data_IF_860631341463
#
_entry.id   IF_860631341463
#
_cell.length_a   1.000
_cell.length_b   1.000
_cell.length_c   1.000
_cell.angle_alpha   90.00
_cell.angle_beta   90.00
_cell.angle_gamma   90.00
#
_symmetry.space_group_name_H-M   'P 1'
#
loop_
_entity.id
_entity.type
_entity.pdbx_description
1 polymer ?
#
# COMPACT_ATOMS: atom_id res chain seq x y z
N UNK A 1 9.32 -15.94 6.79
CA UNK A 1 9.64 -14.84 7.35
C UNK A 1 9.00 -14.56 8.41
N UNK A 2 9.43 -14.36 9.19
CA UNK A 2 8.66 -14.17 10.85
C UNK A 2 8.18 -12.77 10.67
N UNK A 3 6.76 -13.54 11.40
CA UNK A 3 5.67 -11.57 11.36
C UNK A 3 6.10 -10.50 12.12
N UNK A 4 7.41 -10.52 13.43
CA UNK A 4 7.68 -9.33 13.82
C UNK A 4 8.56 -8.72 13.04
N UNK A 5 8.83 -9.10 11.58
CA UNK A 5 10.11 -8.23 11.01
C UNK A 5 8.93 -7.43 9.40
N UNK A 6 7.59 -8.21 9.28
CA UNK A 6 7.18 -7.78 8.10
C UNK A 6 5.81 -8.56 7.94
N UNK A 7 5.15 -8.24 6.40
CA UNK A 7 4.30 -9.07 5.44
C UNK A 7 4.74 -9.17 4.45
N UNK A 8 4.26 -10.22 3.85
CA UNK A 8 3.87 -10.31 2.13
C UNK A 8 2.77 -9.49 2.07
N UNK A 9 3.04 -8.49 1.38
CA UNK A 9 1.85 -7.18 1.03
C UNK A 9 1.29 -7.89 -0.37
N UNK A 10 1.97 -8.35 -1.23
CA UNK A 10 1.49 -8.76 -2.56
C UNK A 10 2.64 -9.74 -3.06
N UNK A 11 1.74 -10.90 -3.94
CA UNK A 11 2.40 -11.70 -5.08
C UNK A 11 1.58 -11.82 -6.30
N UNK A 12 2.74 -11.15 -7.09
CA UNK A 12 2.65 -11.42 -8.60
C UNK A 12 3.49 -12.10 -9.41
N UNK A 13 2.73 -13.21 -10.14
CA UNK A 13 2.89 -14.41 -10.58
C UNK A 13 2.90 -13.72 -12.16
N UNK A 14 4.11 -14.07 -12.61
CA UNK A 14 4.64 -14.24 -13.97
C UNK A 14 3.97 -15.22 -14.98
N UNK A 15 2.82 -14.46 -16.25
CA UNK A 15 2.52 -15.30 -17.33
C UNK A 15 3.08 -16.35 -18.08
N UNK A 16 4.56 -16.43 -17.39
CA UNK A 16 5.26 -17.15 -18.12
C UNK A 16 6.27 -18.62 -17.23
N UNK A 17 5.66 -19.54 -17.94
CA UNK A 17 5.67 -20.73 -17.16
C UNK A 17 6.39 -21.66 -17.72
N UNK A 18 7.41 -22.50 -17.07
CA UNK A 18 7.80 -22.09 -15.46
C UNK A 18 8.37 -20.70 -15.33
N UNK A 19 8.09 -20.19 -14.36
CA UNK A 19 9.11 -18.82 -13.73
C UNK A 19 10.44 -19.13 -14.11
N UNK A 20 11.38 -18.31 -14.65
CA UNK A 20 12.98 -18.48 -14.61
C UNK A 20 13.69 -17.95 -13.50
N UNK A 21 13.15 -17.01 -12.79
CA UNK A 21 13.61 -16.22 -11.62
C UNK A 21 12.31 -16.24 -10.35
N UNK A 22 13.02 -15.75 -9.17
CA UNK A 22 11.75 -15.12 -8.15
C UNK A 22 12.79 -13.85 -7.04
N UNK A 23 11.56 -12.23 -7.63
CA UNK A 23 12.26 -11.35 -6.95
C UNK A 23 11.52 -11.68 -5.69
N UNK A 24 12.00 -11.27 -4.26
CA UNK A 24 11.43 -10.54 -2.88
C UNK A 24 11.53 -9.05 -2.84
N UNK A 25 10.36 -8.44 -3.49
CA UNK A 25 10.51 -7.15 -3.70
C UNK A 25 10.69 -6.28 -2.01
N UNK A 26 11.36 -5.76 -1.00
CA UNK A 26 11.45 -5.01 0.08
C UNK A 26 11.12 -3.79 -0.54
N UNK A 27 9.78 -3.13 0.24
CA UNK A 27 9.49 -1.63 0.26
C UNK A 27 10.87 -0.85 1.65
N UNK A 28 10.78 -0.07 0.72
CA UNK A 28 12.10 0.75 1.44
C UNK A 28 11.69 2.03 2.40
N UNK A 29 11.25 2.14 3.82
CA UNK A 29 10.70 3.06 4.43
C UNK A 29 11.49 4.24 4.54
N UNK A 30 12.98 3.97 4.27
CA UNK A 30 13.61 4.92 3.55
C UNK A 30 14.18 5.29 5.26
N UNK A 31 13.92 6.45 6.02
CA UNK A 31 15.24 6.75 7.22
C UNK A 31 14.48 6.91 8.52
N UNK A 32 13.21 5.51 8.19
CA UNK A 32 12.87 4.87 9.41
C UNK A 32 13.46 3.99 9.96
N UNK A 33 14.21 3.85 10.88
CA UNK A 33 15.24 3.40 11.84
C UNK A 33 14.64 1.57 12.27
N UNK A 34 13.71 1.86 12.70
CA UNK A 34 13.06 0.34 12.97
C UNK A 34 12.22 -0.46 11.71
N UNK A 35 12.49 0.39 10.27
CA UNK A 35 11.90 -0.34 9.43
C UNK A 35 13.05 -0.52 8.60
N UNK A 36 14.41 -0.22 8.83
CA UNK A 36 15.49 -0.40 8.63
C UNK A 36 16.09 -1.39 8.91
N UNK A 37 15.52 -1.89 10.50
CA UNK A 37 16.43 -2.67 11.34
C UNK A 37 15.34 -4.12 10.56
N UNK A 38 14.14 -3.84 10.42
CA UNK A 38 13.27 -5.07 9.69
C UNK A 38 14.38 -5.28 8.40
N UNK A 39 13.52 -4.58 7.84
CA UNK A 39 14.56 -4.84 6.57
C UNK A 39 16.16 -5.46 6.26
N UNK A 40 16.72 -5.46 7.39
CA UNK A 40 18.77 -6.03 7.64
C UNK A 40 18.05 -7.16 8.07
N UNK A 41 17.10 -7.31 8.85
CA UNK A 41 16.53 -8.68 9.71
C UNK A 41 16.12 -9.52 8.13
N UNK A 42 15.17 -9.40 7.81
CA UNK A 42 14.05 -9.88 6.64
C UNK A 42 15.14 -10.52 5.65
N UNK A 43 16.47 -9.57 4.90
CA UNK A 43 17.32 -9.85 4.12
C UNK A 43 18.43 -10.91 5.01
N UNK A 44 18.60 -10.96 6.35
CA UNK A 44 19.40 -11.44 7.17
C UNK A 44 18.62 -13.22 7.28
N UNK A 45 17.44 -13.35 7.24
CA UNK A 45 16.52 -14.53 7.13
C UNK A 45 16.50 -15.43 5.51
N UNK A 46 16.68 -14.33 4.84
CA UNK A 46 17.01 -14.43 3.63
C UNK A 46 17.80 -14.97 2.95
N UNK A 47 18.94 -14.62 3.68
CA UNK A 47 20.06 -15.26 3.10
C UNK A 47 20.52 -16.45 4.19
N UNK A 48 20.06 -16.73 5.57
CA UNK A 48 20.77 -17.79 6.39
C UNK A 48 19.35 -19.48 6.19
N UNK A 49 18.04 -18.87 5.81
CA UNK A 49 17.31 -19.76 5.32
C UNK A 49 17.04 -20.47 3.75
N UNK A 50 17.49 -19.29 2.97
CA UNK A 50 17.39 -19.58 1.87
C UNK A 50 18.19 -19.60 0.84
N UNK A 51 19.65 -18.83 1.40
CA UNK A 51 21.10 -18.82 0.53
C UNK A 51 20.82 -17.42 -0.40
N UNK A 52 19.76 -16.89 -0.33
CA UNK A 52 19.88 -15.39 -1.31
C UNK A 52 20.61 -15.04 -0.61
N UNK A 53 21.69 -14.21 -1.73
CA UNK A 53 23.00 -13.27 -1.84
C UNK A 53 23.04 -12.23 -2.93
N UNK A 54 22.21 -12.04 -3.86
CA UNK A 54 22.61 -11.07 -4.61
C UNK A 54 21.06 -10.03 -4.80
N UNK A 55 21.62 -8.58 -3.50
CA UNK A 55 20.48 -8.19 -3.17
C UNK A 55 20.80 -6.79 -4.27
N UNK A 56 19.69 -6.74 -4.38
CA UNK A 56 19.55 -5.65 -5.68
C UNK A 56 19.07 -3.95 -5.14
N UNK A 57 19.73 -2.93 -5.63
CA UNK A 57 19.11 -1.55 -4.70
C UNK A 57 18.87 -0.75 -5.71
N UNK A 58 17.73 0.26 -5.51
CA UNK A 58 17.56 1.48 -5.58
C UNK A 58 18.39 2.58 -5.77
N UNK A 59 19.12 3.59 -6.12
CA UNK A 59 19.81 4.60 -6.13
C UNK A 59 21.06 4.67 -5.84
N UNK A 60 21.69 3.38 -6.58
CA UNK A 60 23.28 3.35 -6.75
C UNK A 60 22.92 2.14 -8.47
N UNK A 61 24.23 2.39 -8.63
CA UNK A 61 24.74 1.81 -9.89
C UNK A 61 26.29 1.07 -9.79
N UNK A 62 26.40 -0.33 -10.12
CA UNK A 62 27.21 -1.05 -10.00
C UNK A 62 27.30 -1.83 -8.81
N UNK A 63 28.77 -2.22 -7.99
CA UNK A 63 28.63 -2.92 -7.13
C UNK A 63 28.37 -1.15 -5.69
N UNK A 64 28.00 -1.75 -4.48
CA UNK A 64 27.21 -0.42 -3.79
C UNK A 64 27.76 -1.25 -2.40
N UNK A 65 28.34 -2.84 -2.07
CA UNK A 65 28.70 -2.96 -0.98
C UNK A 65 29.96 -2.87 -0.01
N UNK A 66 29.30 -2.62 0.84
CA UNK A 66 30.44 -2.10 2.04
C UNK A 66 31.22 -3.10 2.79
N UNK A 67 31.44 -4.43 2.03
CA UNK A 67 32.20 -5.71 2.85
C UNK A 67 33.76 -5.25 2.70
N UNK A 68 33.84 -4.59 2.06
CA UNK A 68 35.79 -3.91 1.91
C UNK A 68 35.68 -3.48 2.93
N UNK A 69 34.79 -2.56 4.08
CA UNK A 69 35.21 -1.61 5.49
C UNK A 69 34.92 -2.95 6.08
N UNK A 70 34.54 -4.15 6.35
CA UNK A 70 34.55 -5.43 7.57
C UNK A 70 36.13 -5.66 7.72
N UNK A 71 37.24 -5.22 7.00
CA UNK A 71 38.65 -5.42 7.80
C UNK A 71 39.20 -4.42 8.50
N UNK A 72 38.53 -3.39 8.27
CA UNK A 72 39.10 -2.12 9.12
C UNK A 72 38.81 -2.35 10.96
N UNK A 73 37.75 -2.50 10.88
CA UNK A 73 37.23 -3.22 12.37
C UNK A 73 36.47 -4.15 13.16
N UNK A 74 37.22 -4.49 14.21
CA UNK A 74 36.41 -5.60 14.49
C UNK A 74 35.00 -5.68 14.58
N UNK A 75 34.21 -7.12 14.59
CA UNK A 75 32.25 -6.89 14.55
C UNK A 75 31.78 -6.23 15.29
N UNK A 76 32.22 -5.85 16.57
CA UNK A 76 31.82 -5.70 17.72
C UNK A 76 31.48 -3.89 16.91
N UNK A 77 32.86 -3.07 16.72
CA UNK A 77 32.91 -1.83 16.57
C UNK A 77 32.18 -1.56 15.20
N UNK A 78 32.12 -2.63 14.37
CA UNK A 78 31.30 -2.48 12.84
C UNK A 78 29.89 -1.74 13.26
N UNK A 79 29.11 -3.20 14.39
CA UNK A 79 27.65 -2.91 14.93
C UNK A 79 27.31 -1.92 15.54
N UNK A 80 28.43 -0.88 16.30
CA UNK A 80 28.38 0.12 17.16
C UNK A 80 28.29 1.25 16.00
N UNK A 81 28.77 1.11 15.08
CA UNK A 81 29.02 2.35 14.32
C UNK A 81 27.97 2.38 13.37
N UNK A 82 27.96 0.86 12.82
CA UNK A 82 26.67 0.97 11.88
C UNK A 82 25.59 1.09 12.38
N UNK A 83 24.91 1.04 13.61
CA UNK A 83 23.69 1.21 14.19
C UNK A 83 23.45 2.80 14.48
N UNK A 84 24.97 3.23 14.87
CA UNK A 84 24.68 4.97 15.00
C UNK A 84 24.43 5.46 13.52
N UNK A 85 24.84 4.96 12.32
CA UNK A 85 24.73 5.34 10.97
C UNK A 85 23.24 5.22 10.65
N UNK A 86 22.76 3.83 11.06
CA UNK A 86 21.48 4.15 10.53
C UNK A 86 20.08 5.12 11.26
N UNK A 87 20.44 4.67 12.49
CA UNK A 87 19.74 6.36 13.12
C UNK A 87 19.84 6.88 12.54
N UNK A 88 20.93 7.74 12.03
CA UNK A 88 21.04 9.01 11.28
C UNK A 88 20.21 9.17 9.57
N UNK A 89 19.90 7.71 9.02
CA UNK A 89 19.57 7.69 8.11
C UNK A 89 20.68 7.87 7.12
N UNK A 90 22.38 7.81 7.37
CA UNK A 90 22.80 7.76 6.48
C UNK A 90 23.42 6.29 5.55
N UNK A 91 22.77 5.30 6.39
CA UNK A 91 23.02 3.96 5.94
C UNK A 91 21.64 3.21 5.95
N UNK A 92 21.39 2.34 5.15
CA UNK A 92 20.20 1.39 4.90
C UNK A 92 20.48 0.15 5.41
N UNK A 93 19.53 -0.43 5.94
CA UNK A 93 19.21 -1.81 6.47
C UNK A 93 19.99 -3.27 5.79
N UNK A 94 20.08 -2.93 4.45
CA UNK A 94 21.12 -3.93 3.65
C UNK A 94 22.74 -3.50 3.79
N UNK A 95 23.18 -2.29 3.73
CA UNK A 95 24.26 -2.07 4.12
C UNK A 95 24.68 -1.94 5.32
N UNK A 96 23.67 -1.58 6.58
CA UNK A 96 23.88 -1.93 7.80
C UNK A 96 23.84 -3.74 7.74
N UNK A 97 23.40 -4.33 7.40
CA UNK A 97 23.56 -5.61 7.47
C UNK A 97 24.94 -6.37 6.87
N UNK A 98 25.19 -5.89 5.33
CA UNK A 98 26.31 -5.80 4.92
C UNK A 98 27.49 -5.71 5.77
N UNK A 99 26.93 -4.46 6.47
CA UNK A 99 28.70 -3.64 7.83
C UNK A 99 28.68 -4.94 8.95
N UNK A 100 27.62 -5.54 9.37
CA UNK A 100 27.79 -6.23 10.65
C UNK A 100 27.52 -7.94 10.45
N UNK A 101 26.91 -8.22 9.50
CA UNK A 101 27.52 -9.54 9.63
C UNK A 101 28.29 -10.38 8.63
N UNK A 102 28.50 -11.53 8.38
CA UNK A 102 29.53 -12.66 7.56
C UNK A 102 29.07 -12.94 6.61
N UNK A 103 27.75 -12.38 5.69
CA UNK A 103 26.89 -12.96 4.90
C UNK A 103 27.79 -12.56 3.75
N UNK A 104 28.15 -13.65 2.82
CA UNK A 104 28.75 -13.18 1.55
C UNK A 104 27.89 -12.50 0.23
N UNK A 105 27.14 -10.66 1.11
CA UNK A 105 25.79 -10.36 0.36
C UNK A 105 26.75 -9.61 -1.34
N UNK A 106 26.00 -9.82 -2.09
CA UNK A 106 26.60 -8.40 -3.20
C UNK A 106 25.63 -7.53 -2.99
N UNK A 107 25.80 -6.63 -2.79
CA UNK A 107 25.17 -5.47 -3.01
C UNK A 107 25.04 -4.75 -4.28
N UNK A 108 24.13 -4.78 -5.49
CA UNK A 108 24.33 -4.35 -6.95
C UNK A 108 23.28 -3.18 -6.91
N UNK A 109 23.50 -1.90 -7.32
CA UNK A 109 22.89 -0.93 -7.85
C UNK A 109 22.09 -1.66 -9.15
N UNK A 110 20.81 -1.08 -9.24
CA UNK A 110 20.26 -1.63 -10.55
C UNK A 110 19.71 0.04 -10.65
N UNK A 111 19.84 1.04 -10.67
CA UNK A 111 19.66 2.58 -11.08
C UNK A 111 20.35 2.70 -11.96
N UNK A 112 19.98 3.90 -13.52
CA UNK A 112 20.51 4.41 -14.05
C UNK A 112 21.23 5.90 -13.90
N UNK A 113 22.06 6.17 -13.31
CA UNK A 113 22.65 7.39 -12.84
C UNK A 113 21.54 8.74 -14.07
N UNK A 114 22.14 8.72 -14.89
CA UNK A 114 21.37 9.74 -15.59
C UNK A 114 20.09 10.21 -15.45
N UNK A 115 19.38 8.80 -15.68
CA UNK A 115 17.61 8.79 -14.91
C UNK A 115 17.21 8.89 -13.86
N UNK A 116 18.23 8.82 -13.02
CA UNK A 116 18.25 8.88 -11.70
C UNK A 116 18.05 10.54 -11.21
N UNK A 117 19.48 11.14 -11.86
CA UNK A 117 19.81 12.35 -11.95
C UNK A 117 18.61 13.10 -12.30
N UNK A 118 18.28 12.79 -13.36
CA UNK A 118 16.90 13.56 -14.21
C UNK A 118 15.71 13.92 -13.26
N UNK A 119 15.58 12.62 -13.09
CA UNK A 119 14.40 11.94 -11.79
C UNK A 119 14.61 13.16 -10.88
N UNK A 120 15.74 13.06 -10.29
CA UNK A 120 15.84 13.89 -9.26
C UNK A 120 15.93 15.52 -9.33
N UNK A 121 16.41 16.02 -10.33
CA UNK A 121 16.29 17.57 -10.43
C UNK A 121 14.75 17.69 -10.67
N UNK A 122 13.72 16.94 -10.98
CA UNK A 122 12.44 17.04 -11.48
C UNK A 122 11.76 17.19 -10.12
N UNK A 123 12.23 16.40 -8.62
CA UNK A 123 11.74 16.36 -7.72
C UNK A 123 12.13 17.79 -6.87
N UNK A 124 12.98 18.44 -7.40
CA UNK A 124 13.33 19.83 -6.57
C UNK A 124 12.52 20.96 -7.08
N UNK A 125 12.45 20.62 -8.53
CA UNK A 125 12.04 21.87 -9.14
C UNK A 125 10.21 21.72 -9.20
N UNK A 126 9.70 20.43 -8.69
CA UNK A 126 8.47 20.04 -8.32
C UNK A 126 8.34 20.79 -6.64
N UNK A 127 8.77 20.48 -5.69
CA UNK A 127 9.10 20.79 -4.72
C UNK A 127 8.78 22.67 -4.34
N UNK A 128 9.86 23.14 -5.09
CA UNK A 128 9.49 24.34 -5.43
C UNK A 128 8.59 25.08 -5.83
N UNK A 129 7.91 24.25 -6.85
CA UNK A 129 6.78 24.66 -7.58
C UNK A 129 5.99 24.76 -6.79
N UNK A 130 5.78 23.67 -6.52
CA UNK A 130 4.87 23.28 -4.60
C UNK A 130 5.00 24.27 -4.06
N UNK A 131 5.84 24.70 -3.16
CA UNK A 131 6.22 25.46 -2.57
C UNK A 131 5.21 27.05 -2.77
N UNK A 132 5.72 27.59 -4.25
CA UNK A 132 5.06 28.51 -4.32
C UNK A 132 3.91 28.79 -4.95
N UNK A 133 3.10 27.78 -5.26
CA UNK A 133 1.94 27.87 -5.55
C UNK A 133 0.72 27.13 -4.74
N UNK A 134 1.04 26.86 -3.49
CA UNK A 134 0.24 26.07 -2.24
C UNK A 134 -0.38 26.93 -2.04
N UNK A 135 -0.68 28.26 -1.49
CA UNK A 135 -1.10 29.44 -1.28
C UNK A 135 -2.90 29.35 -2.32
N UNK A 136 -2.53 29.43 -3.60
CA UNK A 136 -2.93 29.88 -4.80
C UNK A 136 -3.92 28.25 -5.37
N UNK A 137 -3.74 27.54 -4.85
CA UNK A 137 -4.11 26.14 -4.74
C UNK A 137 -5.09 25.60 -3.60
N UNK A 138 -4.56 26.24 -2.20
CA UNK A 138 -5.67 26.31 -1.65
C UNK A 138 -6.57 26.90 -1.40
N UNK A 139 -6.27 28.64 -1.93
CA UNK A 139 -7.64 29.51 -2.29
C UNK A 139 -8.68 28.91 -3.47
N UNK A 140 -7.80 28.09 -4.13
CA UNK A 140 -8.88 27.07 -5.32
C UNK A 140 -10.00 26.21 -4.63
N UNK A 141 -9.12 25.30 -3.67
CA UNK A 141 -9.51 24.17 -3.13
C UNK A 141 -11.03 24.72 -2.12
N UNK A 142 -10.71 25.80 -1.34
CA UNK A 142 -11.86 26.77 -0.58
C UNK A 142 -12.75 27.22 -0.84
N UNK A 143 -12.70 27.53 -3.02
CA UNK A 143 -13.60 28.20 -3.36
C UNK A 143 -14.79 26.90 -3.37
N UNK A 144 -13.75 26.07 -4.28
CA UNK A 144 -14.82 24.82 -4.45
C UNK A 144 -15.64 24.34 -3.12
N UNK A 145 -15.28 24.45 -2.31
CA UNK A 145 -15.51 23.76 -1.19
C UNK A 145 -16.89 24.39 -0.36
N UNK A 146 -16.45 25.99 -0.56
CA UNK A 146 -17.92 27.08 -0.12
C UNK A 146 -18.81 26.49 -1.34
N UNK A 147 -19.04 26.56 -2.76
CA UNK A 147 -19.82 25.91 -4.01
C UNK A 147 -20.26 24.78 -3.30
N UNK A 148 -19.48 23.51 -3.00
CA UNK A 148 -20.07 22.37 -2.70
C UNK A 148 -21.09 22.55 -1.47
N UNK A 149 -20.85 24.12 -0.18
CA UNK A 149 -21.59 24.21 0.43
C UNK A 149 -22.90 24.71 -0.10
N UNK A 150 -23.18 25.28 -1.03
CA UNK A 150 -24.43 26.15 -0.99
C UNK A 150 -24.84 25.49 -2.72
N UNK A 151 -24.31 24.90 -3.76
CA UNK A 151 -24.66 24.42 -5.18
C UNK A 151 -25.09 22.89 -4.71
N UNK A 152 -24.46 22.24 -3.85
CA UNK A 152 -24.77 20.99 -3.84
C UNK A 152 -26.27 20.40 -2.71
N UNK A 153 -27.21 19.61 -3.66
CA UNK A 153 -28.10 19.27 -2.70
C UNK A 153 -27.88 18.52 -1.31
N UNK A 154 -28.68 18.90 -0.15
CA UNK A 154 -28.25 17.78 0.74
C UNK A 154 -27.73 16.63 0.96
N UNK A 155 -28.44 15.71 -0.31
CA UNK A 155 -28.06 14.63 -0.10
C UNK A 155 -26.53 14.02 -0.79
N UNK A 156 -26.33 14.73 -1.45
CA UNK A 156 -24.48 14.94 -2.46
C UNK A 156 -23.55 15.23 -1.32
N UNK A 157 -24.17 16.67 -0.35
CA UNK A 157 -23.48 17.48 0.59
C UNK A 157 -23.17 16.39 1.75
N UNK A 158 -24.02 15.42 1.87
CA UNK A 158 -23.97 14.11 3.01
C UNK A 158 -22.98 13.09 2.58
N UNK A 159 -22.87 12.83 1.53
CA UNK A 159 -22.25 11.92 0.32
C UNK A 159 -20.94 12.43 0.89
N UNK A 160 -20.63 13.60 0.01
CA UNK A 160 -19.45 13.75 0.04
C UNK A 160 -18.33 13.88 1.60
N UNK A 161 -19.53 14.47 2.29
CA UNK A 161 -18.70 14.63 3.74
C UNK A 161 -18.69 13.84 3.86
N UNK A 162 -19.35 12.08 4.18
CA UNK A 162 -18.91 11.22 4.78
C UNK A 162 -17.71 10.35 4.25
N UNK A 163 -17.62 10.81 2.53
CA UNK A 163 -15.91 10.59 2.08
C UNK A 163 -15.07 10.69 2.35
N UNK A 164 -15.20 12.00 2.53
CA UNK A 164 -14.08 12.80 2.85
C UNK A 164 -13.78 13.02 4.26
N UNK A 165 -14.55 12.53 4.90
CA UNK A 165 -14.04 11.91 6.91
C UNK A 165 -13.83 10.89 7.16
N UNK A 166 -13.63 9.88 6.16
CA UNK A 166 -13.54 8.49 5.69
C UNK A 166 -12.13 8.62 4.98
N UNK A 167 -11.75 9.48 4.29
CA UNK A 167 -10.74 9.23 3.59
C UNK A 167 -9.30 9.99 4.62
N UNK A 168 -9.84 11.15 5.00
CA UNK A 168 -9.41 11.50 6.45
C UNK A 168 -8.89 10.88 7.70
N UNK A 169 -9.63 9.92 7.82
CA UNK A 169 -9.67 8.40 9.00
C UNK A 169 -10.27 8.83 10.16
N UNK A 170 -11.53 10.00 9.87
CA UNK A 170 -12.20 10.51 11.22
C UNK A 170 -13.10 9.54 10.88
N UNK A 171 -13.71 8.87 9.75
CA UNK A 171 -14.49 8.05 9.87
C UNK A 171 -14.21 6.73 9.51
N UNK A 172 -14.08 5.50 10.41
CA UNK A 172 -13.92 4.46 10.57
C UNK A 172 -14.78 2.88 8.86
N UNK A 173 -13.79 2.40 8.35
CA UNK A 173 -14.31 1.49 7.66
C UNK A 173 -15.57 1.02 7.30
N UNK A 174 -15.67 0.47 9.00
CA UNK A 174 -17.56 0.18 9.06
C UNK A 174 -17.72 0.85 9.07
N UNK A 175 -18.20 1.84 10.03
CA UNK A 175 -19.11 3.33 9.78
C UNK A 175 -19.77 3.58 8.40
N UNK A 176 -18.31 3.81 7.65
CA UNK A 176 -18.78 4.53 6.13
C UNK A 176 -19.61 3.54 5.63
N UNK A 177 -18.95 2.08 5.19
CA UNK A 177 -19.54 1.14 4.73
C UNK A 177 -21.07 1.25 4.40
N UNK A 178 -21.41 1.10 6.70
CA UNK A 178 -22.85 1.17 6.86
C UNK A 178 -24.05 2.19 6.39
N UNK A 179 -22.81 3.33 6.59
CA UNK A 179 -23.47 4.31 5.83
C UNK A 179 -23.89 4.31 3.90
N UNK A 180 -22.82 3.59 3.50
CA UNK A 180 -23.40 3.55 1.85
C UNK A 180 -24.45 2.44 1.87
N UNK A 181 -24.31 1.57 2.61
CA UNK A 181 -25.41 0.30 2.45
C UNK A 181 -26.86 0.85 2.77
N UNK A 182 -26.93 1.71 3.83
CA UNK A 182 -28.09 2.42 3.67
C UNK A 182 -28.40 3.48 2.90
N UNK A 183 -27.66 4.01 2.35
CA UNK A 183 -27.67 4.92 1.34
C UNK A 183 -28.64 4.17 0.19
N UNK A 184 -27.72 3.04 0.00
CA UNK A 184 -27.81 2.10 -1.32
C UNK A 184 -29.34 1.49 -1.16
N UNK A 185 -30.10 1.04 -0.06
CA UNK A 185 -31.17 0.95 0.40
C UNK A 185 -32.39 1.58 -0.08
N UNK A 186 -31.89 3.06 0.11
CA UNK A 186 -32.86 4.24 0.22
C UNK A 186 -32.91 4.52 -1.52
N UNK A 187 -32.23 4.26 -2.26
CA UNK A 187 -31.96 4.31 -3.55
C UNK A 187 -32.44 3.01 -4.87
N UNK A 188 -32.97 1.95 -3.80
CA UNK A 188 -33.10 0.49 -4.50
C UNK A 188 -31.61 -0.13 -4.85
N UNK A 189 -30.25 0.11 -4.60
CA UNK A 189 -29.22 0.07 -5.31
C UNK A 189 -28.96 -1.52 -4.82
N UNK A 190 -28.88 -2.57 -5.28
CA UNK A 190 -28.89 -4.01 -4.45
C UNK A 190 -27.21 -4.26 -4.42
N UNK A 191 -26.98 -4.50 -2.86
CA UNK A 191 -25.51 -5.00 -2.48
C UNK A 191 -25.76 -6.68 -2.47
N UNK A 192 -25.81 -7.44 -3.50
CA UNK A 192 -25.64 -9.05 -3.25
C UNK A 192 -24.88 -9.65 -1.97
N UNK A 193 -24.89 -10.41 -1.40
CA UNK A 193 -23.91 -11.49 -0.30
C UNK A 193 -23.24 -11.97 -0.67
N UNK A 194 -23.47 -12.67 -2.06
CA UNK A 194 -22.15 -12.76 -3.25
C UNK A 194 -21.09 -11.88 -3.30
N UNK A 195 -21.28 -11.02 -3.22
CA UNK A 195 -20.08 -9.70 -4.01
C UNK A 195 -19.32 -9.48 -2.67
N UNK A 196 -17.95 -9.23 -2.64
CA UNK A 196 -17.00 -8.84 -1.90
C UNK A 196 -17.52 -7.96 -0.62
N UNK A 197 -18.31 -7.01 -1.19
CA UNK A 197 -18.63 -5.80 0.20
C UNK A 197 -20.19 -6.62 0.87
N UNK A 198 -20.46 -7.24 -0.03
CA UNK A 198 -21.92 -8.01 0.62
C UNK A 198 -21.23 -9.22 2.17
N UNK A 199 -20.08 -10.16 1.48
CA UNK A 199 -19.61 -10.68 2.25
C UNK A 199 -18.70 -9.96 3.21
N UNK A 200 -18.05 -8.67 3.08
CA UNK A 200 -17.57 -8.19 4.35
C UNK A 200 -19.14 -7.45 5.28
N UNK A 201 -19.60 -7.06 4.66
CA UNK A 201 -20.68 -6.98 5.73
C UNK A 201 -21.12 -8.54 6.47
N UNK A 202 -21.22 -9.05 5.91
CA UNK A 202 -22.12 -10.07 6.56
C UNK A 202 -20.88 -10.55 7.47
N UNK A 203 -19.43 -10.27 7.31
CA UNK A 203 -18.27 -10.74 8.26
C UNK A 203 -18.43 -9.56 9.40
N UNK A 204 -18.84 -8.26 9.33
CA UNK A 204 -19.34 -7.47 10.38
C UNK A 204 -20.62 -7.84 10.97
N UNK A 205 -21.40 -7.86 10.29
CA UNK A 205 -22.16 -8.74 11.32
C UNK A 205 -22.36 -10.43 12.79
N UNK A 206 -21.03 -10.68 11.66
CA UNK A 206 -21.20 -11.89 12.63
C UNK A 206 -20.09 -11.55 13.65
N UNK A 207 -18.90 -10.75 13.60
CA UNK A 207 -18.05 -10.15 14.74
C UNK A 207 -18.89 -8.97 15.71
N UNK A 208 -19.89 -8.58 14.86
CA UNK A 208 -20.56 -7.35 16.64
C UNK A 208 -21.26 -8.70 17.25
N UNK A 209 -21.06 -8.56 18.39
CA UNK A 209 -21.96 -9.73 19.56
C UNK A 209 -20.92 -10.85 19.49
N UNK A 210 -19.97 -10.72 19.30
CA UNK A 210 -18.56 -12.07 18.91
C UNK A 210 -18.18 -12.26 21.00
N UNK A 211 -19.12 -13.08 21.87
CA UNK A 211 -18.07 -13.14 22.75
C UNK A 211 -17.24 -14.72 22.75
N UNK A 212 -15.77 -14.12 22.86
CA UNK A 212 -14.84 -15.07 22.54
C UNK A 212 -14.56 -16.13 23.87
N UNK A 213 -15.31 -15.96 25.35
CA UNK A 213 -15.40 -16.89 25.89
C UNK A 213 -16.24 -17.70 26.07
N UNK A 214 -17.17 -17.39 25.27
CA UNK A 214 -18.68 -18.34 24.71
C UNK A 214 -18.24 -19.37 23.90
N UNK A 215 -17.39 -19.22 22.56
CA UNK A 215 -17.02 -19.53 21.60
C UNK A 215 -15.80 -20.51 21.99
N UNK A 216 -15.31 -20.07 23.16
CA UNK A 216 -14.58 -21.32 23.91
C UNK A 216 -15.04 -22.17 24.58
N UNK A 217 -16.18 -21.77 25.39
CA UNK A 217 -17.28 -22.66 25.89
C UNK A 217 -17.32 -23.91 24.75
N UNK A 218 -18.28 -23.71 24.12
CA UNK A 218 -18.98 -24.17 22.72
C UNK A 218 -17.84 -25.15 22.27
N UNK A 219 -16.33 -24.46 22.06
CA UNK A 219 -15.31 -25.58 21.69
C UNK A 219 -15.19 -25.95 22.51
N UNK A 220 -14.71 -25.90 23.98
CA UNK A 220 -14.67 -27.24 25.34
C UNK A 220 -16.15 -28.59 25.06
N UNK A 221 -17.28 -27.98 25.02
CA UNK A 221 -18.11 -28.54 25.28
C UNK A 221 -18.43 -29.87 23.92
N UNK A 222 -18.19 -29.28 22.48
CA UNK A 222 -17.68 -29.93 21.08
C UNK A 222 -16.79 -31.04 21.04
N UNK A 223 -15.53 -30.30 21.54
CA UNK A 223 -14.85 -31.53 21.63
C UNK A 223 -14.89 -32.62 22.92
N UNK A 224 -15.28 -32.25 24.09
CA UNK A 224 -15.50 -33.42 24.97
C UNK A 224 -16.80 -34.51 24.55
N UNK A 225 -17.62 -34.23 23.58
CA UNK A 225 -18.53 -34.80 23.28
C UNK A 225 -17.68 -35.70 21.70
N UNK A 226 -17.07 -35.05 20.83
CA UNK A 226 -16.27 -35.62 20.36
C UNK A 226 -14.92 -37.28 20.31
N UNK A 227 -15.04 -36.43 21.42
CA UNK A 227 -13.98 -37.72 22.52
C UNK A 227 -14.55 -39.01 22.60
N UNK A 228 -15.63 -39.06 22.89
CA UNK A 228 -16.66 -40.14 23.29
C UNK A 228 -17.34 -40.62 21.77
N UNK A 229 -17.60 -39.78 20.77
CA UNK A 229 -18.12 -40.50 19.46
C UNK A 229 -17.27 -40.80 18.69
N UNK A 230 -16.05 -40.02 17.92
CA UNK A 230 -15.54 -39.78 17.16
C UNK A 230 -14.23 -41.19 16.84
N UNK A 231 -14.21 -41.33 16.06
CA UNK A 231 -12.94 -42.66 15.80
C UNK A 231 -11.56 -42.23 16.26
N UNK A 232 -10.63 -43.18 16.77
CA UNK A 232 -9.47 -43.19 17.43
C UNK A 232 -8.65 -42.14 16.70
N UNK A 233 -8.36 -42.58 15.14
CA UNK A 233 -7.70 -42.19 13.92
C UNK A 233 -8.28 -40.62 13.82
N UNK A 234 -9.32 -40.42 13.99
CA UNK A 234 -10.14 -39.11 13.48
C UNK A 234 -9.61 -38.17 14.82
N UNK A 235 -9.54 -38.83 16.01
CA UNK A 235 -9.70 -37.33 17.21
C UNK A 235 -8.23 -37.67 17.27
N UNK A 236 -7.19 -38.70 16.96
CA UNK A 236 -5.92 -38.14 17.28
C UNK A 236 -5.36 -37.07 16.20
N UNK A 237 -5.44 -37.36 15.04
CA UNK A 237 -5.36 -35.85 13.79
C UNK A 237 -6.22 -34.74 14.42
N UNK A 238 -7.31 -34.67 14.85
CA UNK A 238 -8.03 -33.49 15.46
C UNK A 238 -6.90 -32.68 16.82
N UNK A 239 -6.64 -34.03 17.45
CA UNK A 239 -5.22 -33.50 18.74
C UNK A 239 -4.48 -32.77 18.01
N UNK A 240 -3.51 -33.87 16.79
CA UNK A 240 -2.49 -33.10 16.52
C UNK A 240 -2.94 -31.52 15.73
N UNK A 241 -3.18 -31.56 15.12
CA UNK A 241 -3.75 -29.87 14.55
C UNK A 241 -4.44 -28.96 15.71
N UNK A 242 -5.00 -29.58 16.83
CA UNK A 242 -5.11 -28.53 18.28
C UNK A 242 -3.57 -28.16 18.61
N UNK A 243 -3.17 -29.13 18.90
CA UNK A 243 -1.48 -28.46 19.32
C UNK A 243 -1.01 -27.68 18.55
N UNK A 244 -0.65 -28.20 16.94
CA UNK A 244 -0.49 -27.05 16.02
C UNK A 244 -0.66 -25.73 16.52
N UNK A 245 -2.29 -25.17 16.01
CA UNK A 245 -3.00 -24.23 16.32
C UNK A 245 -2.15 -23.74 17.40
N UNK A 246 -1.93 -24.26 18.35
CA UNK A 246 -2.13 -23.78 19.93
C UNK A 246 -0.65 -23.20 19.78
N UNK A 247 0.32 -23.80 19.16
CA UNK A 247 1.75 -23.27 18.92
C UNK A 247 1.40 -22.25 17.51
N UNK A 248 0.64 -21.49 17.22
CA UNK A 248 1.02 -21.01 15.47
C UNK A 248 1.49 -21.43 14.59
N UNK A 249 1.07 -23.05 14.85
CA UNK A 249 1.83 -23.66 13.19
C UNK A 249 0.96 -23.68 11.89
N UNK A 250 -0.55 -23.62 12.35
CA UNK A 250 -1.32 -23.60 11.57
C UNK A 250 -2.79 -22.63 11.92
N UNK A 251 -3.14 -21.86 10.49
CA UNK A 251 -4.04 -21.12 10.70
C UNK A 251 -5.00 -21.12 11.49
N UNK A 252 -6.05 -20.84 12.02
CA UNK A 252 -7.10 -20.88 12.77
C UNK A 252 -8.39 -21.34 11.75
N UNK A 253 -8.31 -20.88 10.57
CA UNK A 253 -9.39 -21.62 10.08
C UNK A 253 -9.44 -22.73 9.62
N UNK A 254 -7.89 -23.18 9.36
CA UNK A 254 -7.72 -24.92 9.12
C UNK A 254 -8.22 -25.28 10.36
N UNK A 255 -8.21 -25.27 11.26
CA UNK A 255 -8.46 -25.78 12.42
C UNK A 255 -9.98 -26.04 12.68
N UNK A 256 -10.57 -25.35 12.81
CA UNK A 256 -11.69 -24.62 12.76
C UNK A 256 -12.77 -25.45 11.98
N UNK A 257 -12.13 -25.75 10.64
CA UNK A 257 -12.58 -25.93 9.17
C UNK A 257 -12.65 -28.09 9.87
N UNK A 258 -11.57 -28.69 10.29
CA UNK A 258 -11.50 -29.38 10.76
C UNK A 258 -12.44 -30.02 12.04
N UNK A 259 -12.16 -29.23 12.81
CA UNK A 259 -13.31 -29.01 13.91
C UNK A 259 -14.95 -29.76 13.50
N UNK A 260 -15.25 -28.59 12.90
CA UNK A 260 -17.05 -28.39 12.22
C UNK A 260 -16.82 -30.14 11.15
N UNK A 261 -15.96 -30.16 10.47
CA UNK A 261 -16.52 -31.40 9.34
C UNK A 261 -15.81 -32.79 10.74
N UNK A 262 -15.20 -32.95 11.90
CA UNK A 262 -15.27 -33.92 12.87
C UNK A 262 -16.90 -33.31 13.82
N UNK A 263 -17.04 -32.52 13.69
CA UNK A 263 -18.71 -32.46 14.83
C UNK A 263 -19.60 -32.94 13.60
N UNK A 264 -19.47 -32.86 11.64
CA UNK A 264 -20.76 -33.27 11.09
C UNK A 264 -20.60 -35.60 11.31
N UNK A 265 -19.04 -35.81 11.07
CA UNK A 265 -18.53 -37.17 11.20
C UNK A 265 -19.57 -37.77 12.78
N UNK A 266 -19.51 -37.04 13.68
CA UNK A 266 -20.24 -37.82 15.06
C UNK A 266 -21.36 -37.56 14.75
N UNK A 267 -22.53 -36.72 13.56
CA UNK A 267 -23.34 -36.26 14.20
C UNK A 267 -23.98 -35.26 15.06
N UNK A 268 -23.22 -34.71 15.66
CA UNK A 268 -23.32 -33.10 16.63
C UNK A 268 -23.80 -32.29 15.76
N UNK A 269 -25.28 -32.01 16.14
CA UNK A 269 -25.65 -30.52 15.72
C UNK A 269 -25.07 -29.28 15.63
N UNK A 270 -24.51 -28.70 14.55
CA UNK A 270 -23.76 -27.34 14.79
C UNK A 270 -24.66 -26.48 16.00
N UNK A 271 -26.02 -26.75 15.37
CA UNK A 271 -27.04 -25.71 16.08
C UNK A 271 -27.05 -25.81 17.29
N UNK A 272 -26.58 -26.47 18.54
CA UNK A 272 -26.31 -27.21 19.50
C UNK A 272 -25.11 -26.01 20.51
N UNK A 273 -23.95 -25.90 19.20
CA UNK A 273 -22.99 -24.81 19.56
C UNK A 273 -22.82 -23.78 19.05
N UNK A 274 -23.91 -22.58 19.11
CA UNK A 274 -24.35 -21.77 18.27
C UNK A 274 -23.15 -20.03 18.08
N UNK A 275 -22.12 -20.46 19.54
CA UNK A 275 -21.26 -19.19 19.01
C UNK A 275 -19.97 -19.85 18.32
N UNK A 276 -19.71 -21.08 18.63
CA UNK A 276 -18.45 -21.54 17.67
C UNK A 276 -18.90 -21.48 16.29
N UNK A 277 -20.27 -22.08 15.97
CA UNK A 277 -20.64 -22.42 14.60
C UNK A 277 -20.29 -20.93 13.99
N UNK A 278 -21.07 -19.78 14.76
CA UNK A 278 -21.05 -18.53 14.34
C UNK A 278 -19.16 -17.99 14.37
N UNK A 279 -18.76 -18.54 15.00
CA UNK A 279 -16.77 -17.94 14.94
C UNK A 279 -16.85 -18.46 13.74
N UNK A 280 -16.54 -20.29 13.86
CA UNK A 280 -16.35 -21.24 11.94
C UNK A 280 -16.69 -20.44 11.10
N UNK A 281 -18.08 -19.90 10.98
CA UNK A 281 -18.84 -18.99 9.63
C UNK A 281 -17.77 -17.30 9.81
N UNK A 282 -17.72 -16.78 10.80
CA UNK A 282 -16.84 -15.87 10.61
C UNK A 282 -15.28 -15.80 9.94
N UNK A 283 -15.25 -17.41 10.01
CA UNK A 283 -13.47 -17.67 9.92
C UNK A 283 -13.52 -18.08 8.37
N UNK A 284 -14.97 -18.71 7.65
CA UNK A 284 -14.60 -19.40 6.86
C UNK A 284 -15.00 -17.80 5.58
N UNK A 285 -15.87 -17.10 6.00
CA UNK A 285 -15.87 -15.80 5.49
C UNK A 285 -14.77 -14.92 5.45
N UNK A 286 -13.99 -14.72 6.32
CA UNK A 286 -13.12 -13.76 6.41
C UNK A 286 -12.08 -14.40 5.47
N UNK A 287 -11.64 -15.80 5.32
CA UNK A 287 -10.35 -16.29 4.63
C UNK A 287 -11.15 -15.70 2.82
N UNK A 288 -12.70 -15.53 2.46
CA UNK A 288 -12.46 -15.05 1.00
C UNK A 288 -12.56 -13.55 1.21
N UNK A 289 -12.74 -12.81 1.85
CA UNK A 289 -12.79 -11.47 1.86
C UNK A 289 -11.68 -11.06 1.44
N UNK A 290 -11.14 -10.62 0.08
CA UNK A 290 -9.94 -9.57 -0.11
C UNK A 290 -10.17 -7.96 -0.25
N UNK A 291 -9.02 -7.10 0.91
CA UNK A 291 -9.78 -5.83 1.30
C UNK A 291 -9.85 -5.12 -0.28
N UNK A 292 -8.27 -5.70 -1.34
CA UNK A 292 -8.68 -4.34 -2.53
C UNK A 292 -9.68 -5.05 -3.47
N UNK A 293 -10.68 -5.91 -3.28
CA UNK A 293 -11.61 -6.19 -4.10
C UNK A 293 -12.87 -5.65 -2.93
N UNK A 294 -12.76 -5.41 -2.14
CA UNK A 294 -13.67 -4.75 -1.23
C UNK A 294 -14.01 -2.91 -1.18
N UNK A 295 -12.69 -2.63 -1.55
CA UNK A 295 -12.28 -1.41 -1.70
C UNK A 295 -13.02 -0.70 -3.08
N UNK A 296 -12.42 -1.67 -3.91
CA UNK A 296 -13.11 -1.39 -5.46
C UNK A 296 -14.72 -1.52 -5.70
N UNK A 297 -15.15 -2.22 -5.32
CA UNK A 297 -16.76 -1.88 -4.98
C UNK A 297 -16.90 -1.14 -4.10
N UNK A 298 -16.39 -0.50 -3.04
CA UNK A 298 -16.59 0.47 -2.18
C UNK A 298 -17.25 1.74 -2.82
N UNK A 299 -15.89 2.23 -3.56
CA UNK A 299 -15.89 2.80 -4.05
C UNK A 299 -16.30 2.95 -5.58
N UNK A 300 -17.04 1.98 -6.66
CA UNK A 300 -18.39 1.79 -7.16
C UNK A 300 -19.60 1.98 -6.90
N UNK A 301 -19.75 1.57 -5.71
CA UNK A 301 -20.91 1.71 -4.82
C UNK A 301 -20.53 3.57 -4.34
N UNK A 302 -20.25 4.08 -3.91
CA UNK A 302 -19.94 5.68 -3.87
C UNK A 302 -20.45 6.19 -5.25
N UNK A 303 -20.09 6.09 -6.09
CA UNK A 303 -19.97 6.58 -7.43
C UNK A 303 -21.18 6.80 -8.59
N UNK A 304 -21.80 5.16 -8.01
CA UNK A 304 -23.07 4.73 -8.32
C UNK A 304 -24.16 5.86 -7.76
N UNK A 305 -24.07 5.95 -6.22
CA UNK A 305 -24.64 6.71 -5.26
C UNK A 305 -24.74 8.08 -5.56
N UNK A 306 -23.60 8.56 -6.00
CA UNK A 306 -23.52 9.71 -6.38
C UNK A 306 -23.98 10.31 -7.68
N UNK A 307 -24.22 9.64 -8.68
CA UNK A 307 -24.43 10.02 -9.57
C UNK A 307 -25.83 9.82 -10.12
N UNK A 308 -26.68 8.73 -9.26
CA UNK A 308 -28.21 8.32 -8.85
C UNK A 308 -28.60 10.25 -7.99
N UNK A 309 -28.36 10.97 -7.16
CA UNK A 309 -28.12 11.99 -6.42
C UNK A 309 -28.09 13.18 -7.30
N UNK A 310 -27.32 13.14 -8.21
CA UNK A 310 -27.26 14.22 -9.03
C UNK A 310 -28.33 14.71 -9.61
N UNK A 311 -28.96 16.11 -9.72
CA UNK A 311 -30.12 16.84 -10.03
C UNK A 311 -29.95 17.79 -11.25
N UNK A 312 -28.94 18.31 -11.29
CA UNK A 312 -28.70 19.69 -12.17
C UNK A 312 -27.29 19.16 -12.73
N UNK A 313 -26.85 19.83 -13.85
CA UNK A 313 -25.55 20.30 -14.76
C UNK A 313 -24.76 20.83 -13.45
N UNK A 314 -25.06 21.84 -12.84
CA UNK A 314 -24.14 22.51 -11.76
C UNK A 314 -23.51 21.57 -10.61
N UNK A 315 -24.66 21.12 -10.01
CA UNK A 315 -24.01 20.00 -9.18
C UNK A 315 -22.76 18.84 -9.59
N UNK A 316 -22.72 18.38 -11.14
CA UNK A 316 -22.05 17.54 -12.02
C UNK A 316 -20.87 18.34 -12.40
N UNK A 317 -20.89 19.59 -12.71
CA UNK A 317 -20.32 19.93 -13.27
C UNK A 317 -18.78 20.77 -11.50
N UNK A 318 -19.26 20.91 -10.81
CA UNK A 318 -18.78 21.12 -9.79
C UNK A 318 -18.02 19.86 -9.11
N UNK A 319 -19.19 18.75 -8.58
CA UNK A 319 -18.34 17.67 -8.73
C UNK A 319 -17.76 16.95 -8.89
N UNK A 320 -17.10 17.45 -10.64
CA UNK A 320 -16.31 16.72 -11.55
C UNK A 320 -15.14 17.81 -11.41
N UNK A 321 -15.52 19.07 -11.16
CA UNK A 321 -14.22 19.89 -10.70
C UNK A 321 -13.83 19.71 -9.09
N UNK A 322 -14.27 19.20 -8.10
CA UNK A 322 -13.91 18.82 -6.84
C UNK A 322 -12.74 17.55 -6.76
N UNK A 323 -13.46 16.51 -8.01
CA UNK A 323 -12.59 15.23 -8.17
C UNK A 323 -11.16 15.99 -8.31
N UNK A 324 -11.25 16.46 -9.81
CA UNK A 324 -10.20 17.49 -10.47
C UNK A 324 -9.26 18.22 -9.55
N UNK A 325 -9.47 19.18 -8.40
CA UNK A 325 -9.21 19.22 -7.16
C UNK A 325 -8.36 18.64 -6.86
N UNK A 326 -8.88 17.42 -6.38
CA UNK A 326 -8.33 16.31 -5.50
C UNK A 326 -7.23 15.89 -6.25
N UNK A 327 -7.50 15.67 -7.69
CA UNK A 327 -6.31 14.78 -8.40
C UNK A 327 -5.16 15.61 -8.51
N UNK A 328 -5.04 17.22 -8.95
CA UNK A 328 -4.12 18.00 -8.66
C UNK A 328 -3.53 18.12 -7.49
N UNK A 329 -4.17 18.05 -6.32
CA UNK A 329 -3.21 17.90 -5.16
C UNK A 329 -2.80 16.80 -4.70
N UNK A 330 -2.77 15.91 -5.44
CA UNK A 330 -2.13 14.62 -5.23
C UNK A 330 -0.97 14.24 -5.89
N UNK A 331 -1.04 15.02 -6.88
CA UNK A 331 -0.32 15.50 -8.24
C UNK A 331 1.19 16.01 -7.89
N UNK A 332 1.07 17.37 -7.23
CA UNK A 332 1.50 18.21 -7.01
C UNK A 332 2.36 17.68 -5.80
N UNK A 333 1.79 16.84 -4.58
CA UNK A 333 1.84 16.08 -3.66
C UNK A 333 3.03 15.18 -4.09
N UNK A 334 3.04 14.35 -5.54
CA UNK A 334 3.85 12.98 -5.97
C UNK A 334 2.92 12.06 -5.40
N UNK A 335 1.78 12.02 -4.77
CA UNK A 335 0.71 11.02 -4.17
C UNK A 335 0.39 10.46 -5.49
N UNK A 336 0.07 10.35 -6.69
CA UNK A 336 -0.85 9.58 -7.27
C UNK A 336 -0.63 8.42 -7.53
N UNK A 337 -1.60 7.62 -7.11
CA UNK A 337 -1.39 5.93 -7.92
C UNK A 337 -1.82 5.91 -8.97
N UNK A 338 -1.76 4.58 -9.39
CA UNK A 338 -1.98 3.95 -10.74
C UNK A 338 -3.55 4.58 -11.08
N UNK A 339 -4.66 4.42 -10.19
CA UNK A 339 -5.51 5.04 -11.02
C UNK A 339 -5.96 6.20 -11.25
N UNK A 340 -5.15 7.27 -10.43
CA UNK A 340 -5.16 8.41 -10.28
C UNK A 340 -4.57 8.98 -11.95
N UNK A 341 -3.55 8.37 -12.27
CA UNK A 341 -2.80 8.56 -13.93
C UNK A 341 -3.55 7.79 -14.94
N UNK A 342 -4.46 6.79 -14.34
CA UNK A 342 -5.48 6.25 -15.10
C UNK A 342 -6.86 7.56 -15.81
N UNK A 343 -7.13 7.69 -14.42
CA UNK A 343 -8.68 8.72 -14.64
C UNK A 343 -7.43 10.11 -15.14
N UNK A 344 -6.10 11.02 -14.75
CA UNK A 344 -5.95 11.74 -16.06
C UNK A 344 -5.52 11.78 -17.74
N UNK A 345 -4.98 10.33 -17.59
CA UNK A 345 -4.81 9.70 -19.33
C UNK A 345 -6.39 9.88 -19.70
N UNK A 346 -7.68 9.63 -19.21
CA UNK A 346 -8.95 9.85 -19.68
C UNK A 346 -9.38 11.11 -19.98
N UNK A 347 -8.69 12.05 -19.32
CA UNK A 347 -9.36 13.22 -19.16
C UNK A 347 -8.24 14.40 -18.64
N UNK A 348 -6.83 14.70 -19.73
CA UNK A 348 -5.84 15.07 -19.05
C UNK A 348 -6.07 16.64 -18.56
N UNK A 349 -7.25 17.68 -19.48
CA UNK A 349 -7.82 18.96 -19.60
C UNK A 349 -8.50 18.57 -18.07
N UNK A 350 -8.93 17.88 -17.55
CA UNK A 350 -9.50 18.25 -16.09
C UNK A 350 -8.64 18.79 -15.28
N UNK A 351 -6.70 18.26 -15.28
CA UNK A 351 -6.26 19.31 -14.41
C UNK A 351 -6.00 21.09 -14.92
N UNK A 352 -6.51 21.44 -16.09
CA UNK A 352 -6.31 22.81 -16.70
C UNK A 352 -6.94 23.94 -15.82
N UNK A 353 -6.22 24.23 -14.63
CA UNK A 353 -7.19 25.53 -13.76
C UNK A 353 -7.71 26.28 -14.47
N UNK A 354 -7.25 26.67 -15.75
CA UNK A 354 -7.74 27.71 -16.21
C UNK A 354 -9.48 27.18 -16.84
N UNK A 355 -9.64 26.16 -16.93
CA UNK A 355 -10.69 25.86 -17.34
C UNK A 355 -11.54 25.96 -15.93
N UNK A 356 -10.97 25.64 -14.57
CA UNK A 356 -12.07 25.90 -13.65
C UNK A 356 -12.32 27.15 -13.47
N UNK A 357 -11.76 28.41 -13.91
CA UNK A 357 -12.33 29.64 -13.30
C UNK A 357 -13.43 30.11 -13.95
N UNK A 358 -13.61 29.07 -15.40
CA UNK A 358 -14.78 29.61 -16.46
C UNK A 358 -16.04 29.24 -15.12
N UNK A 359 -15.89 27.73 -14.70
CA UNK A 359 -16.95 27.32 -13.93
C UNK A 359 -16.81 27.90 -12.55
N UNK A 360 -15.65 28.39 -12.42
CA UNK A 360 -16.01 28.96 -10.26
C UNK A 360 -16.86 30.50 -10.38
N UNK A 361 -16.47 31.01 -11.69
CA UNK A 361 -16.53 32.50 -12.24
C UNK A 361 -18.46 32.07 -12.28
N UNK A 362 -18.97 31.21 -13.13
CA UNK A 362 -20.28 31.11 -13.09
C UNK A 362 -20.94 30.35 -12.27
N UNK A 363 -20.37 30.17 -11.33
CA UNK A 363 -21.13 29.51 -10.41
C UNK A 363 -21.71 30.40 -9.36
N UNK A 364 -20.33 30.99 -9.01
CA UNK A 364 -20.47 31.94 -7.70
C UNK A 364 -21.23 33.29 -7.97
N UNK A 365 -21.14 33.71 -9.48
CA UNK A 365 -22.30 34.88 -9.76
C UNK A 365 -23.88 34.58 -9.72
N UNK A 366 -24.23 33.77 -9.52
CA UNK A 366 -25.43 32.99 -9.29
C UNK A 366 -25.96 32.95 -7.44
N UNK A 367 -24.72 32.84 -6.85
CA UNK A 367 -25.17 32.74 -5.37
C UNK A 367 -24.78 33.80 -4.36
N UNK A 368 -23.74 34.75 -4.71
CA UNK A 368 -23.26 36.26 -4.19
C UNK A 368 -22.39 36.87 -5.04
N UNK A 369 -21.80 38.19 -4.37
CA UNK A 369 -20.73 38.66 -5.39
C UNK A 369 -19.94 37.57 -5.92
N UNK A 370 -18.96 38.30 -6.97
CA UNK A 370 -18.26 37.33 -7.72
C UNK A 370 -17.18 37.21 -7.05
N UNK A 371 -16.93 35.77 -6.99
CA UNK A 371 -15.34 35.29 -6.24
C UNK A 371 -14.49 36.10 -7.60
N UNK A 372 -13.34 36.71 -6.79
CA UNK A 372 -12.66 37.04 -6.95
C UNK A 372 -10.78 36.08 -6.89
N UNK A 373 -10.43 35.66 -7.77
CA UNK A 373 -9.29 34.81 -7.66
C UNK A 373 -8.05 36.02 -8.14
N UNK A 374 -7.06 36.34 -7.78
CA UNK A 374 -5.76 36.97 -7.76
C UNK A 374 -4.49 36.00 -8.20
N UNK A 375 -4.92 35.17 -8.06
CA UNK A 375 -3.34 33.56 -8.19
C UNK A 375 -3.17 33.59 -10.18
N UNK A 376 -2.54 33.04 -10.09
CA UNK A 376 -2.15 32.35 -11.50
C UNK A 376 -2.32 31.39 -12.04
N UNK A 377 -3.36 30.89 -12.79
CA UNK A 377 -3.86 29.74 -13.09
C UNK A 377 -2.64 29.27 -14.22
N UNK A 378 -1.72 30.14 -14.97
CA UNK A 378 -0.68 29.09 -15.66
C UNK A 378 0.00 28.46 -15.47
N UNK A 379 0.66 29.68 -14.16
CA UNK A 379 1.59 28.96 -13.34
C UNK A 379 1.30 27.45 -12.57
N UNK A 380 -0.08 27.66 -12.39
CA UNK A 380 -0.76 26.29 -11.47
C UNK A 380 -0.60 24.69 -12.76
N UNK A 381 -0.93 25.04 -14.13
CA UNK A 381 -0.49 24.33 -15.14
C UNK A 381 0.30 24.17 -15.45
N UNK A 382 1.30 25.15 -15.61
CA UNK A 382 3.24 24.57 -15.79
C UNK A 382 3.65 23.78 -14.59
N UNK A 383 3.39 23.87 -13.22
CA UNK A 383 3.42 23.05 -12.03
C UNK A 383 2.85 21.77 -12.13
N UNK A 384 1.26 21.22 -12.67
CA UNK A 384 0.94 20.50 -12.89
C UNK A 384 2.09 19.43 -14.40
N UNK A 385 2.01 20.05 -15.71
CA UNK A 385 2.78 19.59 -16.02
C UNK A 385 4.06 19.13 -15.83
N UNK A 386 4.76 19.43 -15.23
CA UNK A 386 6.04 19.22 -14.63
C UNK A 386 6.16 18.12 -13.70
N UNK A 387 4.91 18.04 -12.97
CA UNK A 387 4.87 16.75 -11.76
C UNK A 387 4.53 15.49 -12.85
N UNK A 388 3.56 15.67 -13.56
CA UNK A 388 2.96 14.93 -15.22
C UNK A 388 4.44 14.23 -15.38
N UNK A 389 5.20 15.01 -16.22
CA UNK A 389 6.40 14.73 -16.33
C UNK A 389 7.47 14.01 -15.18
N UNK A 390 7.44 14.32 -14.26
CA UNK A 390 8.07 13.82 -12.86
C UNK A 390 7.18 12.41 -12.80
N UNK A 391 6.14 11.73 -13.11
CA UNK A 391 5.95 10.58 -13.00
C UNK A 391 6.41 9.87 -14.39
N UNK A 392 6.20 10.95 -15.39
CA UNK A 392 6.97 9.64 -16.81
C UNK A 392 8.51 9.09 -16.74
N UNK A 393 8.89 10.31 -15.93
CA UNK A 393 10.28 10.20 -15.51
C UNK A 393 10.54 8.72 -14.35
N UNK A 394 10.06 8.41 -13.92
CA UNK A 394 10.18 7.64 -13.00
C UNK A 394 9.22 6.61 -13.14
N UNK A 395 8.36 6.01 -14.06
CA UNK A 395 8.47 4.84 -14.59
C UNK A 395 9.59 4.35 -16.41
N UNK A 396 10.16 5.42 -16.42
CA UNK A 396 11.29 5.09 -17.00
C UNK A 396 12.26 4.65 -16.54
N UNK A 397 12.48 5.14 -15.75
CA UNK A 397 13.79 4.74 -14.24
C UNK A 397 13.48 3.47 -13.67
N UNK A 398 11.93 2.88 -13.71
CA UNK A 398 11.26 1.43 -13.25
C UNK A 398 12.02 0.44 -14.23
N UNK A 399 11.66 0.96 -15.74
CA UNK A 399 11.92 0.17 -16.63
C UNK A 399 13.26 -0.32 -16.84
N UNK A 400 14.38 0.77 -16.93
CA UNK A 400 15.41 0.62 -16.59
C UNK A 400 16.01 -0.45 -15.42
N UNK A 401 15.72 -0.03 -14.29
CA UNK A 401 15.63 -0.64 -12.94
C UNK A 401 15.06 -2.25 -12.98
N UNK A 402 13.75 -2.48 -13.40
CA UNK A 402 13.89 -3.93 -13.68
C UNK A 402 14.59 -4.84 -15.08
N UNK A 403 14.84 -4.00 -16.19
CA UNK A 403 15.96 -4.73 -17.07
C UNK A 403 17.43 -5.35 -16.60
N UNK A 404 17.80 -3.74 -15.47
CA UNK A 404 18.96 -4.00 -14.85
C UNK A 404 19.41 -4.92 -14.13
N UNK A 405 17.99 -5.40 -13.23
CA UNK A 405 17.94 -6.40 -11.82
C UNK A 405 17.95 -7.63 -12.70
N UNK A 406 17.03 -8.21 -13.55
CA UNK A 406 16.99 -9.27 -14.58
C UNK A 406 18.22 -9.69 -15.00
N UNK A 407 18.90 -8.34 -15.83
CA UNK A 407 20.52 -8.80 -16.48
C UNK A 407 21.65 -9.41 -15.69
N UNK A 408 21.55 -8.61 -14.46
CA UNK A 408 22.43 -8.90 -13.03
C UNK A 408 22.04 -10.54 -12.51
N UNK A 409 20.82 -10.69 -12.25
CA UNK A 409 20.40 -12.02 -11.97
C UNK A 409 21.08 -13.08 -12.86
N UNK A 410 20.83 -12.90 -14.41
CA UNK A 410 21.39 -13.72 -15.23
C UNK A 410 22.58 -13.83 -15.64
N UNK A 411 23.82 -12.87 -14.93
CA UNK A 411 24.94 -12.91 -15.09
C UNK A 411 25.49 -13.41 -13.84
N UNK A 412 24.88 -13.58 -12.72
CA UNK A 412 25.13 -14.17 -11.90
C UNK A 412 24.50 -15.61 -11.34
N UNK A 413 23.95 -16.06 -12.41
CA UNK A 413 23.51 -17.79 -12.45
C UNK A 413 22.20 -17.53 -10.96
N UNK A 414 21.71 -16.39 -10.24
CA UNK A 414 20.78 -16.30 -9.08
C UNK A 414 19.42 -16.75 -9.59
N UNK A 415 18.75 -17.85 -9.40
CA UNK A 415 17.48 -18.16 -9.61
C UNK A 415 16.58 -16.84 -8.48
N UNK A 416 16.82 -16.32 -7.40
CA UNK A 416 16.27 -15.50 -6.66
C UNK A 416 17.35 -14.65 -6.27
N UNK A 417 16.70 -13.69 -6.12
CA UNK A 417 16.97 -12.43 -5.52
C UNK A 417 16.28 -11.55 -4.11
N UNK A 418 17.14 -10.59 -3.54
CA UNK A 418 16.41 -9.05 -3.57
C UNK A 418 16.71 -8.41 -3.94
N UNK A 419 15.08 -6.98 -3.97
CA UNK A 419 16.00 -6.09 -5.03
C UNK A 419 14.62 -5.12 -3.22
N UNK A 420 15.43 -4.02 -3.52
CA UNK A 420 15.33 -3.26 -2.00
C UNK A 420 14.88 -1.42 -2.98
N UNK A 421 13.77 -1.17 -3.10
CA UNK A 421 13.02 -0.34 -3.46
C UNK A 421 12.12 0.95 -2.46
N UNK A 422 12.12 1.96 -2.80
CA UNK A 422 10.65 2.26 -2.13
C UNK A 422 9.96 2.39 -3.10
N UNK A 423 8.81 2.76 -1.89
CA UNK A 423 7.06 2.38 -2.23
C UNK A 423 6.48 2.76 -3.11
N UNK A 424 7.09 4.06 -4.17
CA UNK A 424 6.81 4.60 -4.63
C UNK A 424 6.81 3.57 -6.34
N UNK A 425 8.21 3.36 -6.22
CA UNK A 425 8.20 2.08 -7.62
C UNK A 425 8.02 0.33 -7.15
N UNK A 426 7.66 0.07 -6.18
CA UNK A 426 7.16 -0.84 -6.11
C UNK A 426 6.00 -1.74 -6.34
N UNK A 427 5.19 -0.92 -6.86
CA UNK A 427 4.15 -1.20 -7.50
C UNK A 427 3.96 -1.71 -9.34
N UNK A 428 4.72 -0.72 -9.54
CA UNK A 428 5.83 -0.24 -11.31
C UNK A 428 6.51 -1.83 -11.54
N UNK A 429 7.64 -1.77 -10.39
CA UNK A 429 8.72 -2.82 -10.55
C UNK A 429 8.06 -4.68 -10.76
N UNK A 430 6.91 -4.06 -9.65
CA UNK A 430 6.63 -6.10 -9.74
C UNK A 430 5.87 -6.19 -11.08
N UNK A 431 5.22 -5.93 -11.81
CA UNK A 431 4.73 -5.56 -12.83
C UNK A 431 5.55 -5.96 -13.60
N UNK A 432 6.63 -5.10 -13.72
CA UNK A 432 7.40 -5.02 -14.99
C UNK A 432 8.20 -6.47 -15.25
N UNK A 433 8.63 -6.92 -14.00
CA UNK A 433 9.34 -8.36 -13.04
C UNK A 433 8.56 -9.32 -14.23
N UNK A 434 7.45 -9.33 -13.06
CA UNK A 434 6.52 -10.22 -13.95
C UNK A 434 6.33 -10.96 -15.06
N UNK A 435 5.76 -9.48 -16.08
CA UNK A 435 5.78 -9.62 -17.35
C UNK A 435 7.02 -9.72 -17.99
N UNK A 436 8.27 -9.97 -17.70
CA UNK A 436 9.53 -10.47 -17.78
C UNK A 436 10.22 -11.61 -17.40
N UNK A 437 9.40 -12.35 -16.90
CA UNK A 437 9.26 -13.57 -16.56
C UNK A 437 9.65 -14.12 -15.17
N UNK A 438 9.78 -13.46 -14.23
CA UNK A 438 9.97 -13.48 -12.62
C UNK A 438 8.89 -13.49 -12.11
N UNK A 439 8.60 -14.84 -10.97
CA UNK A 439 7.67 -14.22 -9.92
C UNK A 439 8.11 -13.14 -8.77
N UNK A 440 7.47 -12.38 -8.56
CA UNK A 440 7.80 -11.44 -7.50
C UNK A 440 6.54 -11.44 -6.00
N UNK A 441 7.31 -11.60 -5.18
CA UNK A 441 6.82 -11.58 -3.55
C UNK A 441 7.03 -10.33 -3.19
N UNK A 442 6.45 -9.52 -3.48
CA UNK A 442 6.34 -8.04 -2.70
C UNK A 442 6.29 -8.38 -0.94
N UNK A 443 7.03 -7.49 0.05
CA UNK A 443 7.68 -7.94 1.37
C UNK A 443 7.54 -6.18 1.94
N UNK A 444 6.69 -5.80 2.80
CA UNK A 444 6.58 -4.28 3.62
C UNK A 444 6.84 -4.85 4.63
N UNK A 445 7.97 -3.97 5.47
CA UNK A 445 8.57 -4.22 6.30
C UNK A 445 7.82 -3.60 7.47
N UNK A 446 7.66 -4.16 8.82
CA UNK A 446 7.17 -3.50 9.85
C UNK A 446 7.27 -2.13 10.18
N UNK A 447 6.64 -0.92 9.98
CA UNK A 447 7.03 0.41 10.21
C UNK A 447 6.66 0.72 11.65
N UNK A 448 7.58 1.03 12.59
CA UNK A 448 7.02 1.57 13.85
C UNK A 448 6.34 3.06 13.84
N UNK A 449 7.35 4.19 14.66
CA UNK A 449 6.91 5.41 14.69
C UNK A 449 7.09 5.83 13.04
N UNK A 450 5.97 6.33 12.78
CA UNK A 450 6.42 7.06 11.01
C UNK A 450 7.15 8.39 11.27
N UNK A 451 8.20 8.87 10.32
CA UNK A 451 9.31 9.56 9.77
C UNK A 451 8.65 10.93 9.20
N UNK A 452 9.40 11.53 9.50
CA UNK A 452 7.79 12.68 9.05
C UNK A 452 8.84 13.19 6.92
N UNK A 453 7.66 13.60 6.70
CA UNK A 453 8.55 13.62 5.19
C UNK A 453 9.40 14.68 4.89
N UNK A 454 9.72 15.51 5.98
CA UNK A 454 10.77 16.53 6.47
C UNK A 454 11.64 16.59 6.14
N UNK A 455 12.09 15.03 7.20
CA UNK A 455 13.67 14.27 7.55
C UNK A 455 13.75 13.77 6.18
N UNK A 456 12.61 12.87 5.65
CA UNK A 456 13.31 12.20 4.47
C UNK A 456 13.71 12.71 3.49
N UNK A 457 13.13 14.04 2.91
CA UNK A 457 13.14 15.28 1.76
C UNK A 457 15.16 15.71 2.49
N UNK A 458 15.22 16.39 3.85
CA UNK A 458 16.71 16.40 3.77
C UNK A 458 17.60 15.31 3.76
N UNK A 459 17.60 14.43 4.31
CA UNK A 459 18.25 12.62 3.98
C UNK A 459 18.96 12.52 2.22
N UNK A 460 17.62 12.66 1.58
CA UNK A 460 17.45 12.61 0.35
C UNK A 460 18.91 13.55 -0.23
N UNK A 461 18.16 14.75 0.21
CA UNK A 461 19.13 16.03 -0.29
C UNK A 461 20.85 15.65 -0.12
N UNK A 462 20.76 15.28 1.42
CA UNK A 462 22.27 15.03 1.78
C UNK A 462 22.40 13.94 0.98
N UNK A 463 22.04 12.76 0.94
CA UNK A 463 22.42 11.52 -0.12
C UNK A 463 22.78 12.38 -1.70
N UNK A 464 21.88 12.72 -1.91
CA UNK A 464 22.61 13.36 -3.40
C UNK A 464 23.55 14.55 -3.28
N UNK A 465 23.53 15.28 -2.88
CA UNK A 465 25.03 16.16 -2.56
C UNK A 465 26.03 15.25 -2.17
N UNK A 466 26.19 14.36 -1.45
CA UNK A 466 27.18 13.35 -1.35
C UNK A 466 28.25 13.04 -2.42
N UNK A 467 26.86 12.81 -3.57
CA UNK A 467 26.85 11.17 -4.48
C UNK A 467 27.96 12.32 -5.83
N UNK A 468 27.05 14.04 -5.56
CA UNK A 468 28.08 14.55 -6.44
C UNK A 468 29.54 15.03 -6.11
N UNK A 469 29.76 15.35 -4.41
CA UNK A 469 31.15 15.49 -4.22
C UNK A 469 32.02 13.80 -4.49
N UNK A 470 31.62 13.15 -4.24
CA UNK A 470 32.48 11.89 -4.85
C UNK A 470 32.74 11.52 -6.33
N UNK A 471 32.19 11.62 -6.95
CA UNK A 471 32.21 11.82 -8.67
C UNK A 471 32.86 12.86 -9.23
N UNK A 472 32.78 14.03 -8.58
CA UNK A 472 33.82 15.32 -9.23
C UNK A 472 35.24 15.22 -8.67
N UNK A 473 35.64 14.13 -8.38
CA UNK A 473 37.21 14.04 -7.46
C UNK A 473 37.94 12.96 -8.41
N UNK A 474 37.32 12.94 -9.73
CA UNK A 474 38.09 12.05 -10.72
C UNK A 474 38.52 13.20 -12.05
#
# INVERSE_FOLDING_TARGET
>A
MPAELGHVSQVVETPIRPPAKLVVLIQDAHVNYEAQRHLAGIVDRLAEDHGIRLILVEGGEGDVSLSSLRRLAPAAIRKEEAEAYLRQGLISGEEYLDLVSDHPLLLWGVDDLALYDQHYQMYMELEQARGSISGEVGELAAAIERLQGVVLNQSLRTLEQRRAAFQTEALGLGAYVAFLVEEAGRLGVPIPESTPLGKFQMLQALEQGMERERVAQDQRAAVALLREQLERTELDALTALGQAYQAGRVAPQTFYHRLAAAMDLAGLARADFPHLERYIRYLALKAQVQAGQVWSELQALHAQLRERRIRSAEERDLLSLADAAALLTDLLAARWTPEDHQAYRRNPDALRVERWLAVLQAQTAQQGPPWAWSGDAARIDAAAALAVRFYEAAAARDEAMARRALAKMDAEGAAAAVLIVGGFHAGQLSRLLAEQGADVAVVTPLVGREETDARYAEVLKAKYRSRLTTTGSD
#
